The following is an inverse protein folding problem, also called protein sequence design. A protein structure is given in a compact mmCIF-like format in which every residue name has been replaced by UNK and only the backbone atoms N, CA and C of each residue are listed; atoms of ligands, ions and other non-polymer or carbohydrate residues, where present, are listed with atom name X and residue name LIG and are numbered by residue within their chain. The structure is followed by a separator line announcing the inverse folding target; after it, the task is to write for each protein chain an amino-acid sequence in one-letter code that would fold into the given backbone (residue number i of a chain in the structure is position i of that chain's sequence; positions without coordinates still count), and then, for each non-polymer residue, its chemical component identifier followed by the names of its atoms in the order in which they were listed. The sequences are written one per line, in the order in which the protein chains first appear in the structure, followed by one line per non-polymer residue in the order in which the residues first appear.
data_IF_396070934350
#
_entry.id   IF_396070934350
#
_cell.length_a   1.000
_cell.length_b   1.000
_cell.length_c   1.000
_cell.angle_alpha   90.00
_cell.angle_beta   90.00
_cell.angle_gamma   90.00
#
_symmetry.space_group_name_H-M   'P 1'
#
loop_
_entity.id
_entity.type
_entity.pdbx_description
1 polymer ?
#
# COMPACT_ATOMS: atom_id res chain seq x y z
N UNK A 1 17.17 30.29 45.28
CA UNK A 1 15.83 29.51 44.92
C UNK A 1 15.42 28.64 44.36
N UNK A 2 15.01 27.45 44.39
CA UNK A 2 14.82 26.53 43.72
C UNK A 2 12.77 26.68 44.34
N UNK A 3 12.28 26.84 42.77
CA UNK A 3 11.25 27.08 42.41
C UNK A 3 10.12 25.51 42.80
N UNK A 4 9.99 25.65 43.99
CA UNK A 4 9.01 23.40 44.08
C UNK A 4 7.77 24.12 43.63
N UNK A 5 7.79 23.71 42.38
CA UNK A 5 6.58 23.78 41.62
C UNK A 5 5.49 22.67 42.30
N UNK A 6 5.11 22.79 42.92
CA UNK A 6 4.43 21.56 43.10
C UNK A 6 2.74 22.24 42.48
N UNK A 7 2.78 21.03 41.16
CA UNK A 7 1.94 20.81 40.13
C UNK A 7 1.00 20.02 41.15
N UNK A 8 -0.40 20.65 41.85
CA UNK A 8 -1.30 19.64 41.40
C UNK A 8 -1.79 18.97 40.61
N UNK A 9 -1.01 18.47 39.95
CA UNK A 9 -1.73 17.91 38.87
C UNK A 9 -2.92 16.87 38.94
N UNK A 10 -4.18 16.90 38.29
CA UNK A 10 -4.98 16.27 38.56
C UNK A 10 -4.88 14.78 37.85
N UNK A 11 -4.19 13.60 38.64
CA UNK A 11 -3.27 12.84 37.85
C UNK A 11 -4.44 11.97 37.01
N UNK A 12 -5.70 11.66 37.51
CA UNK A 12 -6.34 11.53 35.97
C UNK A 12 -6.24 12.36 34.49
N UNK A 13 -6.56 13.74 34.60
CA UNK A 13 -6.38 14.50 33.54
C UNK A 13 -5.23 14.00 32.92
N UNK A 14 -4.22 14.43 33.38
CA UNK A 14 -2.78 13.53 32.60
C UNK A 14 -2.86 12.34 32.32
N UNK A 15 -3.43 11.31 32.86
CA UNK A 15 -3.35 10.22 32.44
C UNK A 15 -4.23 9.95 31.43
N UNK A 16 -5.37 10.50 31.22
CA UNK A 16 -6.60 10.72 30.44
C UNK A 16 -5.96 11.03 28.97
N UNK A 17 -5.17 12.12 28.85
CA UNK A 17 -4.25 12.75 27.88
C UNK A 17 -3.43 11.40 27.66
N UNK A 18 -2.81 11.14 28.48
CA UNK A 18 -1.36 10.40 27.72
C UNK A 18 -1.98 9.17 27.02
N UNK A 19 -3.38 8.53 27.48
CA UNK A 19 -3.76 7.31 26.82
C UNK A 19 -4.39 8.55 25.44
N UNK A 20 -4.95 9.71 25.58
CA UNK A 20 -5.25 10.10 23.95
C UNK A 20 -4.11 10.69 23.37
N UNK A 21 -3.31 10.65 23.91
CA UNK A 21 -1.62 10.97 22.84
C UNK A 21 -1.37 9.49 22.74
N UNK A 22 -1.63 8.54 22.82
CA UNK A 22 -1.61 7.21 22.54
C UNK A 22 -1.86 6.76 21.44
N UNK A 23 -3.21 6.75 21.93
CA UNK A 23 -3.74 6.50 20.75
C UNK A 23 -4.34 7.22 19.31
N UNK A 24 -3.64 8.28 19.27
CA UNK A 24 -3.57 9.57 18.09
C UNK A 24 -2.50 9.04 17.46
N UNK A 25 -0.71 8.59 18.33
CA UNK A 25 0.46 8.24 17.90
C UNK A 25 -0.29 7.18 17.12
N UNK A 26 -0.97 5.78 17.55
CA UNK A 26 -1.26 4.56 17.15
C UNK A 26 -2.05 4.87 15.50
N UNK A 27 -3.32 5.49 15.62
CA UNK A 27 -4.19 6.36 14.56
C UNK A 27 -2.94 7.24 13.44
N UNK A 28 -2.06 8.07 14.04
CA UNK A 28 -0.89 8.02 13.03
C UNK A 28 -0.03 7.59 11.88
N UNK A 29 0.38 6.40 13.00
CA UNK A 29 1.11 5.48 12.18
C UNK A 29 0.21 5.09 11.45
N UNK A 30 -0.74 4.02 11.75
CA UNK A 30 -1.66 3.63 10.86
C UNK A 30 -1.90 4.12 9.23
N UNK A 31 -2.26 5.26 9.83
CA UNK A 31 -2.26 5.90 8.69
C UNK A 31 -1.29 6.22 7.90
N UNK A 32 -0.40 6.36 7.88
CA UNK A 32 1.38 6.60 7.44
C UNK A 32 1.07 5.33 6.95
N UNK A 33 1.58 3.99 7.22
CA UNK A 33 1.83 2.57 6.68
C UNK A 33 0.66 2.54 5.34
N UNK A 34 -0.42 3.00 5.73
CA UNK A 34 -1.64 2.29 5.01
C UNK A 34 -0.82 3.48 3.61
N UNK A 35 -0.68 4.36 4.11
CA UNK A 35 -0.12 5.43 2.53
C UNK A 35 1.25 4.79 1.70
N UNK A 36 1.85 4.55 2.53
CA UNK A 36 2.75 3.85 2.19
C UNK A 36 2.44 3.07 1.26
N UNK A 37 1.93 1.98 1.63
CA UNK A 37 1.70 0.39 1.42
C UNK A 37 0.71 0.84 0.16
N UNK A 38 -0.71 1.65 -0.03
CA UNK A 38 -1.21 2.26 -1.03
C UNK A 38 -0.53 2.52 -2.16
N UNK A 39 0.98 3.50 -2.13
CA UNK A 39 2.00 3.98 -2.69
C UNK A 39 2.57 3.11 -3.52
N UNK A 40 3.02 2.03 -2.68
CA UNK A 40 3.31 0.74 -3.01
C UNK A 40 3.37 0.22 -4.16
N UNK A 41 1.62 -0.60 -4.14
CA UNK A 41 0.83 -1.25 -4.67
C UNK A 41 0.44 -0.32 -5.61
N UNK A 42 0.51 1.27 -6.14
CA UNK A 42 -0.08 1.73 -7.11
C UNK A 42 1.47 1.96 -7.99
N UNK A 43 2.40 1.79 -7.32
CA UNK A 43 3.74 1.39 -8.47
C UNK A 43 3.92 0.38 -8.85
N UNK A 44 3.88 -0.89 -7.80
CA UNK A 44 3.55 -2.38 -8.95
C UNK A 44 2.78 -2.33 -9.88
N UNK A 45 1.55 -1.52 -9.57
CA UNK A 45 0.48 -2.09 -10.92
C UNK A 45 1.14 -1.28 -11.62
N UNK A 46 0.75 0.31 -11.77
CA UNK A 46 1.46 0.90 -12.93
C UNK A 46 2.79 0.40 -13.59
N UNK A 47 4.03 -0.17 -12.87
CA UNK A 47 5.39 -0.72 -13.89
C UNK A 47 4.66 -1.98 -14.70
N UNK A 48 4.00 -3.02 -13.72
CA UNK A 48 3.35 -4.11 -14.50
C UNK A 48 2.45 -4.09 -15.96
N UNK A 49 1.82 -3.07 -15.36
CA UNK A 49 0.68 -3.01 -16.78
C UNK A 49 1.17 -1.93 -17.71
N UNK A 50 2.59 -1.39 -17.86
CA UNK A 50 3.61 -0.96 -18.53
C UNK A 50 4.81 -1.96 -19.28
N UNK A 51 4.31 -3.15 -18.56
CA UNK A 51 5.44 -4.29 -19.43
C UNK A 51 6.84 -3.81 -18.51
N UNK A 52 6.81 -3.12 -17.45
CA UNK A 52 7.85 -3.06 -17.40
C UNK A 52 8.55 -3.65 -15.70
N UNK A 53 9.97 -4.08 -15.52
CA UNK A 53 10.22 -4.51 -14.80
C UNK A 53 11.14 -3.73 -13.45
N UNK A 54 11.34 -4.04 -12.36
CA UNK A 54 11.37 -3.50 -11.24
C UNK A 54 13.02 -2.59 -11.75
N UNK A 55 13.98 -3.04 -12.62
CA UNK A 55 15.48 -2.82 -12.95
C UNK A 55 15.23 -1.67 -14.61
N UNK A 56 13.93 -1.56 -14.60
CA UNK A 56 13.19 -0.64 -15.54
C UNK A 56 13.47 -1.48 -17.14
N UNK A 57 14.12 -2.85 -17.25
CA UNK A 57 14.24 -4.08 -17.84
C UNK A 57 12.30 -3.94 -19.09
N UNK A 58 12.42 -4.35 -19.61
CA UNK A 58 11.03 -4.60 -20.36
C UNK A 58 10.59 -6.37 -20.12
N UNK A 59 9.38 -6.55 -19.71
CA UNK A 59 8.94 -8.20 -19.28
C UNK A 59 8.98 -8.70 -20.74
N UNK A 60 9.81 -10.35 -20.50
CA UNK A 60 9.79 -11.35 -21.59
C UNK A 60 8.10 -11.20 -21.94
N UNK A 61 8.33 -10.97 -23.79
CA UNK A 61 7.00 -11.39 -24.23
C UNK A 61 6.41 -12.28 -24.46
N UNK A 62 5.01 -12.45 -24.42
CA UNK A 62 4.57 -14.12 -24.07
C UNK A 62 4.97 -14.89 -25.42
N UNK A 63 5.09 -16.50 -24.84
CA UNK A 63 4.96 -17.31 -25.93
C UNK A 63 4.23 -17.48 -27.02
N UNK A 64 4.80 -17.99 -28.43
CA UNK A 64 4.55 -17.73 -29.58
C UNK A 64 2.76 -18.43 -29.49
N UNK A 65 2.62 -19.61 -28.69
CA UNK A 65 1.14 -20.01 -28.63
C UNK A 65 0.32 -19.38 -27.83
N UNK A 66 0.29 -18.23 -26.59
CA UNK A 66 -0.35 -17.59 -26.09
C UNK A 66 -0.23 -16.59 -26.45
N UNK A 67 0.39 -16.06 -27.69
CA UNK A 67 0.10 -14.87 -28.45
C UNK A 67 -1.18 -15.11 -29.28
N UNK A 68 -0.96 -16.00 -29.62
CA UNK A 68 -2.23 -16.69 -30.50
C UNK A 68 -3.29 -17.09 -29.96
N UNK A 69 -3.56 -17.21 -28.95
CA UNK A 69 -4.60 -17.65 -27.91
C UNK A 69 -5.18 -16.55 -27.51
N UNK A 70 -4.46 -15.38 -27.13
CA UNK A 70 -4.28 -14.19 -26.68
C UNK A 70 -5.28 -13.08 -27.83
N UNK A 71 -4.79 -13.17 -29.00
CA UNK A 71 -5.22 -12.00 -30.22
C UNK A 71 -6.36 -13.11 -30.44
N UNK A 72 -6.61 -14.25 -30.56
CA UNK A 72 -7.99 -14.67 -30.28
C UNK A 72 -9.15 -14.10 -29.56
N UNK A 73 -8.45 -13.89 -28.40
CA UNK A 73 -9.25 -13.24 -27.15
C UNK A 73 -9.59 -11.88 -27.06
N UNK A 74 -9.07 -11.09 -28.42
CA UNK A 74 -8.92 -9.49 -28.91
C UNK A 74 -7.92 -8.80 -27.81
N UNK A 75 -6.87 -9.26 -27.46
CA UNK A 75 -5.98 -8.97 -26.29
C UNK A 75 -4.50 -8.48 -26.61
N UNK A 76 -4.15 -7.41 -26.07
CA UNK A 76 -2.35 -7.03 -26.39
C UNK A 76 -1.51 -8.05 -25.73
N UNK A 77 -0.48 -8.79 -26.71
CA UNK A 77 0.53 -9.24 -27.17
C UNK A 77 1.77 -8.84 -26.63
N UNK A 78 2.28 -7.53 -26.69
CA UNK A 78 3.41 -6.82 -26.85
C UNK A 78 4.19 -7.22 -25.01
N UNK A 79 3.59 -7.37 -24.15
CA UNK A 79 4.15 -7.90 -22.49
C UNK A 79 3.06 -8.70 -22.04
N UNK A 80 3.86 -9.04 -21.12
CA UNK A 80 2.87 -10.22 -19.85
C UNK A 80 2.01 -8.93 -19.53
N UNK A 81 0.87 -9.16 -19.38
CA UNK A 81 0.13 -8.89 -18.70
C UNK A 81 -1.13 -9.29 -17.57
N UNK A 82 0.00 -9.32 -16.39
CA UNK A 82 -0.06 -10.16 -15.11
C UNK A 82 -1.77 -9.74 -14.74
N UNK A 83 -2.87 -9.31 -15.26
CA UNK A 83 -4.09 -9.02 -15.55
C UNK A 83 -5.19 -9.77 -16.34
N UNK A 84 -4.07 -10.93 -17.16
CA UNK A 84 -5.00 -11.66 -17.91
C UNK A 84 -6.38 -12.25 -17.23
N UNK A 85 -6.38 -12.94 -16.49
CA UNK A 85 -7.10 -13.78 -15.24
C UNK A 85 -8.30 -12.53 -14.36
N UNK A 86 -7.61 -11.10 -14.67
CA UNK A 86 -8.10 -9.65 -13.95
C UNK A 86 -7.54 -10.15 -12.30
N UNK A 87 -7.43 -11.20 -11.44
CA UNK A 87 -7.01 -11.49 -9.96
C UNK A 87 -6.12 -10.72 -9.66
N UNK A 88 -4.81 -10.61 -10.55
CA UNK A 88 -3.80 -10.31 -9.62
C UNK A 88 -3.29 -9.28 -8.17
N UNK A 89 -4.12 -8.08 -8.93
CA UNK A 89 -4.36 -7.15 -8.15
C UNK A 89 -5.08 -7.04 -7.00
N UNK A 90 -6.23 -7.65 -7.42
CA UNK A 90 -6.89 -7.56 -6.54
C UNK A 90 -6.56 -8.66 -4.87
N UNK A 91 -5.40 -8.99 -4.99
CA UNK A 91 -5.13 -9.55 -3.88
C UNK A 91 -3.65 -9.08 -3.19
N UNK A 92 -3.45 -7.64 -3.59
CA UNK A 92 -3.02 -6.57 -3.06
C UNK A 92 -3.83 -5.49 -2.63
N UNK A 93 -4.91 -5.53 -1.89
CA UNK A 93 -5.83 -4.86 -1.49
C UNK A 93 -5.13 -4.73 -0.26
N UNK A 94 -4.52 -3.79 0.23
CA UNK A 94 -4.38 -3.67 1.74
C UNK A 94 -5.56 -3.04 1.98
N UNK A 95 -6.55 -4.15 2.75
CA UNK A 95 -7.61 -3.78 2.96
C UNK A 95 -7.54 -2.54 3.67
N UNK A 96 -8.31 -1.36 3.71
CA UNK A 96 -8.56 -0.13 4.11
C UNK A 96 -9.70 -0.49 5.64
N UNK A 97 -9.55 -1.70 5.79
CA UNK A 97 -10.90 -2.00 6.71
C UNK A 97 -9.71 -1.80 8.31
N UNK A 98 -9.51 -0.94 9.07
CA UNK A 98 -9.09 -0.74 10.37
C UNK A 98 -9.24 0.71 10.74
N UNK A 99 -10.24 1.37 10.67
CA UNK A 99 -10.65 2.69 10.82
C UNK A 99 -12.18 2.18 12.00
#
# INVERSE_FOLDING_TARGET
MVAELNVNANVIEVRNFLKKLSQKQKKTIQKSLNRVSNMAVLMITKRTQSGRLPDGGKMIPYAQSTKEDRKKRGRQVGHVDLTDSGKMFRSLDFKTGGL
#
